data_IF_177258572909
#
_entry.id   IF_177258572909
#
_cell.length_a   1.000
_cell.length_b   1.000
_cell.length_c   1.000
_cell.angle_alpha   90.00
_cell.angle_beta   90.00
_cell.angle_gamma   90.00
#
_symmetry.space_group_name_H-M   'P 1'
#
loop_
_entity.id
_entity.type
_entity.pdbx_description
1 polymer ?
#
# COMPACT_ATOMS: atom_id res chain seq x y z
N UNK A 1 -6.73 23.89 -18.99
CA UNK A 1 -5.75 24.23 -19.00
C UNK A 1 -4.93 24.80 -17.80
N UNK A 2 -5.58 24.69 -16.79
CA UNK A 2 -4.77 25.26 -15.02
C UNK A 2 -4.64 23.26 -15.02
N UNK A 3 -5.07 22.61 -14.71
CA UNK A 3 -4.89 21.49 -14.65
C UNK A 3 -4.08 20.36 -15.47
N UNK A 4 -4.13 20.76 -16.69
CA UNK A 4 -2.70 19.97 -17.14
C UNK A 4 -1.64 20.60 -17.27
N UNK A 5 -1.10 22.01 -16.80
CA UNK A 5 -0.56 22.53 -16.55
C UNK A 5 0.72 21.69 -15.29
N UNK A 6 -0.22 21.81 -14.20
CA UNK A 6 -0.20 21.05 -12.91
C UNK A 6 -0.15 19.54 -12.99
N UNK A 7 -0.46 19.08 -14.04
CA UNK A 7 0.12 17.65 -14.62
C UNK A 7 1.71 17.57 -14.73
N UNK A 8 1.84 18.41 -15.39
CA UNK A 8 3.12 18.68 -16.39
C UNK A 8 4.28 18.93 -15.56
N UNK A 9 3.77 19.81 -14.44
CA UNK A 9 5.16 20.30 -13.45
C UNK A 9 5.18 18.83 -12.43
N UNK A 10 4.24 18.31 -12.14
CA UNK A 10 4.11 16.75 -11.37
C UNK A 10 4.93 15.64 -12.13
N UNK A 11 4.76 15.94 -13.59
CA UNK A 11 5.36 15.25 -14.70
C UNK A 11 6.93 15.22 -14.41
N UNK A 12 7.91 16.34 -14.29
CA UNK A 12 8.90 16.29 -14.68
C UNK A 12 9.71 16.35 -12.95
N UNK A 13 9.01 15.70 -11.47
CA UNK A 13 9.59 15.08 -10.67
C UNK A 13 10.00 13.62 -10.84
N UNK A 14 9.73 13.28 -12.20
CA UNK A 14 9.83 11.85 -12.09
C UNK A 14 10.64 11.60 -13.24
N UNK A 15 11.11 10.12 -13.75
CA UNK A 15 11.97 10.07 -15.00
C UNK A 15 11.15 10.06 -15.93
N UNK A 16 11.03 10.21 -17.40
CA UNK A 16 10.78 10.05 -18.12
C UNK A 16 10.89 8.56 -18.72
N UNK A 17 10.26 7.46 -18.96
CA UNK A 17 10.34 6.10 -18.97
C UNK A 17 8.87 5.48 -19.40
N UNK A 18 8.90 6.45 -21.13
CA UNK A 18 7.76 5.94 -22.03
C UNK A 18 7.69 4.51 -22.44
N UNK A 19 6.32 3.79 -22.03
CA UNK A 19 5.84 2.18 -21.73
C UNK A 19 5.95 1.81 -20.21
N UNK A 20 5.96 2.49 -19.21
CA UNK A 20 5.82 1.58 -17.74
C UNK A 20 5.26 1.93 -17.00
N UNK A 21 4.09 0.94 -17.48
CA UNK A 21 2.74 0.58 -16.88
C UNK A 21 2.38 -0.28 -16.27
N UNK A 22 3.42 -0.29 -15.14
CA UNK A 22 3.71 -1.30 -13.67
C UNK A 22 3.58 -0.58 -12.31
N UNK A 23 2.81 0.49 -12.18
CA UNK A 23 2.28 1.24 -10.62
C UNK A 23 2.53 0.49 -9.59
N UNK A 24 1.04 -0.71 -10.01
CA UNK A 24 0.91 -1.71 -9.54
C UNK A 24 1.74 -2.91 -8.70
N UNK A 25 2.66 -2.40 -9.38
CA UNK A 25 3.90 -3.25 -9.48
C UNK A 25 4.97 -3.02 -8.35
N UNK A 26 5.43 -1.58 -9.43
CA UNK A 26 6.32 -0.97 -8.22
C UNK A 26 6.25 0.48 -9.02
N UNK A 27 6.68 1.34 -7.78
CA UNK A 27 6.50 2.43 -8.25
C UNK A 27 7.55 2.88 -9.25
N UNK A 28 7.98 3.70 -10.29
CA UNK A 28 9.24 4.78 -10.39
C UNK A 28 9.19 5.69 -9.36
N UNK A 29 10.62 5.61 -8.97
CA UNK A 29 11.18 6.76 -8.07
C UNK A 29 11.21 8.36 -8.48
N UNK A 30 10.68 9.20 -7.45
CA UNK A 30 11.29 10.56 -8.18
C UNK A 30 12.67 10.79 -8.17
N UNK A 31 13.13 12.07 -8.81
CA UNK A 31 14.49 12.27 -8.25
C UNK A 31 14.87 12.68 -7.21
N UNK A 32 13.99 13.24 -6.66
CA UNK A 32 14.48 13.56 -5.22
C UNK A 32 14.38 12.29 -4.39
N UNK A 33 13.64 11.37 -4.65
CA UNK A 33 13.72 9.83 -3.57
C UNK A 33 14.98 9.29 -4.38
N UNK A 34 15.08 9.38 -5.93
CA UNK A 34 17.09 8.79 -6.42
C UNK A 34 18.03 9.02 -5.18
N UNK A 35 17.71 10.82 -5.54
CA UNK A 35 19.11 11.60 -4.99
C UNK A 35 19.49 11.40 -3.50
N UNK A 36 17.81 11.16 -2.72
CA UNK A 36 18.51 11.24 -1.35
C UNK A 36 19.06 9.56 -1.09
N UNK A 37 18.56 8.73 -1.80
CA UNK A 37 19.05 7.09 -1.86
C UNK A 37 20.43 7.30 -2.21
N UNK A 38 21.17 8.13 -2.80
CA UNK A 38 22.13 8.58 -3.30
C UNK A 38 23.40 8.75 -2.44
N UNK A 39 22.90 9.95 -1.85
CA UNK A 39 22.99 10.86 -0.45
C UNK A 39 23.52 9.84 0.68
N UNK A 40 22.42 8.77 0.98
CA UNK A 40 22.78 7.68 2.00
C UNK A 40 23.86 6.75 1.39
N UNK A 41 24.07 6.47 0.61
CA UNK A 41 24.91 5.34 0.41
C UNK A 41 26.33 6.09 0.17
N UNK A 42 26.34 7.50 -0.37
CA UNK A 42 27.72 8.38 -0.08
C UNK A 42 28.62 8.76 1.54
N UNK A 43 27.34 9.00 2.30
CA UNK A 43 27.76 8.87 3.74
C UNK A 43 27.78 7.41 4.55
N UNK A 44 27.24 6.43 4.05
CA UNK A 44 27.41 4.99 4.50
C UNK A 44 28.86 4.67 4.51
N UNK A 45 29.16 4.45 2.84
CA UNK A 45 30.66 4.43 2.18
C UNK A 45 31.51 4.99 2.90
N UNK A 46 31.42 6.00 3.36
CA UNK A 46 32.55 6.96 3.86
C UNK A 46 32.17 7.42 5.89
N UNK A 47 31.53 6.22 6.25
CA UNK A 47 31.66 6.41 7.88
C UNK A 47 30.90 7.53 8.16
N UNK A 48 30.01 8.18 7.46
CA UNK A 48 29.30 9.25 8.16
C UNK A 48 27.79 9.35 8.10
N UNK A 49 26.99 8.46 8.11
CA UNK A 49 25.79 7.77 8.43
C UNK A 49 25.68 8.24 10.03
N UNK A 50 24.82 8.94 10.37
CA UNK A 50 23.94 9.35 11.31
C UNK A 50 22.70 8.67 11.78
N UNK A 51 22.82 7.67 12.59
CA UNK A 51 21.38 6.76 13.25
C UNK A 51 20.26 7.81 13.70
N UNK A 52 20.97 8.64 14.77
CA UNK A 52 19.71 9.52 15.01
C UNK A 52 19.15 10.02 14.30
N UNK A 53 19.64 10.65 13.19
CA UNK A 53 19.11 11.35 11.85
C UNK A 53 18.11 10.63 11.27
N UNK A 54 18.56 9.14 11.21
CA UNK A 54 17.67 8.47 10.91
C UNK A 54 15.99 8.08 11.24
N UNK A 55 16.56 7.97 12.86
CA UNK A 55 15.52 8.13 14.01
C UNK A 55 14.49 9.35 13.57
N UNK A 56 14.99 10.07 13.25
CA UNK A 56 14.31 11.87 13.14
C UNK A 56 13.26 11.54 11.47
N UNK A 57 13.93 10.90 10.72
CA UNK A 57 13.55 10.83 9.35
C UNK A 57 12.13 9.20 9.42
N UNK A 58 12.51 8.81 10.36
CA UNK A 58 11.24 7.85 10.49
C UNK A 58 9.98 8.17 11.41
N UNK A 59 10.56 9.28 12.24
CA UNK A 59 9.14 9.98 13.02
C UNK A 59 8.24 11.04 11.45
N UNK A 60 9.45 11.43 10.63
CA UNK A 60 9.02 12.43 9.68
C UNK A 60 8.31 11.32 8.31
N UNK A 61 8.58 10.30 8.20
CA UNK A 61 7.78 9.37 7.57
C UNK A 61 6.16 9.28 8.39
N UNK A 62 6.26 8.95 9.39
CA UNK A 62 5.24 8.89 10.25
C UNK A 62 3.93 9.81 10.19
N UNK A 63 4.66 11.52 9.64
CA UNK A 63 3.92 11.99 9.72
C UNK A 63 3.35 12.13 8.72
N UNK A 64 3.87 12.29 7.33
CA UNK A 64 3.39 12.61 6.26
C UNK A 64 2.31 11.16 5.73
N UNK A 65 3.07 10.00 5.98
CA UNK A 65 2.11 9.18 5.80
C UNK A 65 0.72 9.14 7.06
N UNK A 66 0.58 9.77 8.12
CA UNK A 66 -0.23 10.12 8.41
C UNK A 66 -1.04 11.03 7.86
N UNK A 67 -1.06 12.08 7.50
CA UNK A 67 -1.16 13.31 6.78
C UNK A 67 -2.00 12.95 5.08
N UNK A 68 -1.13 11.89 4.66
CA UNK A 68 -1.68 11.34 3.49
C UNK A 68 -3.16 10.57 3.57
N UNK A 69 -3.00 9.93 4.60
CA UNK A 69 -4.10 9.14 5.15
C UNK A 69 -5.32 9.53 6.13
N UNK A 70 -5.33 10.75 6.64
CA UNK A 70 -6.40 11.36 7.55
C UNK A 70 -6.20 11.25 8.70
N UNK A 71 -5.16 10.60 9.35
CA UNK A 71 -5.10 9.95 10.37
C UNK A 71 -4.03 11.07 11.60
N UNK A 72 -3.96 11.16 12.52
CA UNK A 72 -3.28 11.19 13.75
C UNK A 72 -1.93 10.29 13.71
N UNK A 73 -0.45 11.56 13.63
CA UNK A 73 0.61 10.60 13.69
C UNK A 73 1.00 9.23 14.90
N UNK A 74 0.29 9.21 16.02
CA UNK A 74 0.03 8.05 16.79
C UNK A 74 -0.80 7.01 16.66
N UNK A 75 -1.36 7.33 15.71
CA UNK A 75 -1.88 5.85 15.08
C UNK A 75 -1.32 5.27 13.81
N UNK A 76 -0.27 5.71 14.04
CA UNK A 76 0.49 5.04 12.23
C UNK A 76 1.89 4.54 13.24
N UNK A 77 2.09 3.18 12.94
CA UNK A 77 3.59 2.11 13.12
C UNK A 77 3.93 2.09 11.69
N UNK A 78 5.21 2.05 11.96
CA UNK A 78 6.22 2.41 10.90
C UNK A 78 7.12 0.76 10.81
N UNK A 79 7.22 0.31 9.56
CA UNK A 79 7.62 -0.77 9.36
C UNK A 79 8.47 -1.59 8.10
N UNK A 80 8.61 -2.87 8.05
CA UNK A 80 9.36 -2.57 6.53
C UNK A 80 8.58 -3.66 4.92
N UNK A 81 7.29 -4.51 5.87
CA UNK A 81 6.32 -4.77 4.40
C UNK A 81 5.17 -4.92 5.78
N UNK A 82 4.50 -5.70 4.90
CA UNK A 82 2.86 -5.79 5.04
C UNK A 82 2.26 -6.66 5.88
N UNK A 83 2.57 -7.96 5.34
CA UNK A 83 2.99 -9.55 6.32
C UNK A 83 3.22 -9.61 7.36
N UNK A 84 3.96 -8.37 7.76
CA UNK A 84 4.89 -8.25 9.32
C UNK A 84 3.16 -7.74 9.99
N UNK A 85 2.77 -6.60 9.48
CA UNK A 85 1.71 -5.76 10.51
C UNK A 85 0.59 -6.72 10.15
N UNK A 86 0.08 -7.54 9.15
CA UNK A 86 -1.20 -8.46 8.85
C UNK A 86 -0.55 -9.82 10.34
N UNK A 87 0.69 -9.95 10.74
CA UNK A 87 0.42 -10.98 11.67
C UNK A 87 0.57 -10.36 12.85
N UNK A 88 0.90 -8.70 13.16
CA UNK A 88 0.47 -8.07 14.51
C UNK A 88 -0.87 -8.13 14.51
N UNK A 89 -1.84 -7.41 13.52
CA UNK A 89 -3.28 -7.77 13.83
C UNK A 89 -3.67 -9.04 13.64
N UNK A 90 -2.96 -9.98 13.50
CA UNK A 90 -3.77 -11.88 13.54
C UNK A 90 -3.70 -11.91 14.95
N UNK A 91 -2.86 -11.20 15.92
CA UNK A 91 -3.34 -11.37 17.61
C UNK A 91 -4.33 -10.99 18.05
N UNK A 92 -4.71 -10.07 17.53
CA UNK A 92 -6.19 -9.92 17.59
C UNK A 92 -8.14 -10.71 17.73
N UNK A 93 -7.32 -11.87 17.06
CA UNK A 93 -8.26 -12.79 16.76
C UNK A 93 -8.44 -13.36 18.16
N UNK A 94 -9.40 -13.77 18.59
CA UNK A 94 -9.52 -14.84 19.60
C UNK A 94 -9.49 -15.88 19.07
N UNK A 95 -8.94 -17.12 19.91
CA UNK A 95 -9.11 -18.76 19.94
C UNK A 95 -10.78 -19.01 19.69
N UNK A 96 -10.32 -20.01 18.43
CA UNK A 96 -11.91 -20.20 17.56
C UNK A 96 -12.56 -19.37 17.19
N UNK A 97 -11.98 -18.03 16.98
CA UNK A 97 -12.57 -17.13 15.75
C UNK A 97 -12.72 -17.28 14.29
N UNK A 98 -13.64 -16.42 13.88
CA UNK A 98 -13.51 -16.28 12.11
C UNK A 98 -12.76 -15.05 11.70
N UNK A 99 -12.16 -15.45 10.68
CA UNK A 99 -11.46 -14.49 10.05
C UNK A 99 -12.20 -14.62 8.46
N UNK A 100 -12.75 -13.25 8.22
CA UNK A 100 -12.84 -13.23 7.00
C UNK A 100 -12.30 -12.75 5.89
N UNK A 101 -11.99 -13.53 4.90
CA UNK A 101 -11.10 -12.68 3.24
C UNK A 101 -11.61 -13.00 2.17
N UNK A 102 -11.15 -11.86 1.16
CA UNK A 102 -11.29 -12.15 -0.49
C UNK A 102 -10.56 -13.29 -1.24
N UNK A 103 -11.10 -14.35 -1.71
CA UNK A 103 -10.87 -15.08 -2.68
C UNK A 103 -9.93 -14.53 -3.57
N UNK A 104 -8.86 -14.97 -3.26
CA UNK A 104 -7.88 -14.58 -5.13
C UNK A 104 -7.03 -12.69 -4.31
N UNK A 105 -7.34 -12.53 -2.72
CA UNK A 105 -6.55 -11.32 -2.28
C UNK A 105 -4.67 -12.04 -2.18
N UNK A 106 -3.92 -10.26 -2.34
CA UNK A 106 -2.35 -10.70 -1.99
C UNK A 106 -2.34 -11.83 -0.68
N UNK A 107 -1.38 -12.80 -1.26
CA UNK A 107 -1.23 -13.50 0.22
C UNK A 107 -0.55 -12.78 1.47
N UNK A 108 0.39 -11.95 1.07
CA UNK A 108 0.93 -11.11 2.45
C UNK A 108 -0.26 -10.53 3.40
N UNK A 109 -1.56 -10.30 2.62
CA UNK A 109 -2.35 -9.77 4.04
C UNK A 109 -3.30 -10.56 4.53
N UNK A 110 -3.10 -12.07 3.73
CA UNK A 110 -4.41 -13.48 4.07
C UNK A 110 -3.45 -14.71 4.52
N UNK A 111 -2.45 -15.05 4.75
CA UNK A 111 -1.54 -16.07 4.54
C UNK A 111 -1.00 -15.82 6.03
N UNK A 112 -0.75 -14.53 6.97
CA UNK A 112 -0.63 -14.72 8.41
C UNK A 112 -2.27 -15.43 9.31
N UNK A 113 -3.29 -14.79 9.24
CA UNK A 113 -4.25 -15.47 9.39
C UNK A 113 -4.90 -16.81 9.26
N UNK A 114 -3.75 -17.90 8.46
CA UNK A 114 -3.81 -18.85 8.45
C UNK A 114 -3.36 -19.66 9.41
N UNK A 115 -2.31 -19.04 9.38
CA UNK A 115 -1.29 -19.58 10.45
C UNK A 115 -1.76 -20.03 12.16
N UNK A 116 -2.94 -18.47 12.48
CA UNK A 116 -3.54 -19.18 13.41
C UNK A 116 -4.39 -20.62 13.69
N UNK A 117 -4.57 -21.47 12.52
CA UNK A 117 -5.22 -22.82 12.70
C UNK A 117 -5.17 -23.50 13.85
N UNK A 118 -3.95 -23.97 14.57
CA UNK A 118 -3.52 -24.13 15.39
C UNK A 118 -4.55 -23.56 17.09
N UNK A 119 -4.86 -22.68 17.12
CA UNK A 119 -5.78 -21.93 17.82
C UNK A 119 -7.16 -21.55 17.24
N UNK A 120 -7.75 -22.88 16.71
CA UNK A 120 -9.16 -22.85 16.63
C UNK A 120 -9.81 -22.19 15.51
N UNK A 121 -8.62 -20.84 14.90
CA UNK A 121 -9.24 -19.98 14.12
C UNK A 121 -9.30 -20.47 12.92
N UNK A 122 -10.73 -19.84 12.24
CA UNK A 122 -11.06 -20.30 10.89
C UNK A 122 -10.98 -19.62 9.85
N UNK A 123 -10.32 -19.43 9.16
CA UNK A 123 -10.08 -18.18 8.09
C UNK A 123 -11.15 -18.86 6.88
N UNK A 124 -12.06 -17.72 6.15
CA UNK A 124 -13.07 -17.83 5.24
C UNK A 124 -12.79 -17.14 4.02
N UNK A 125 -12.93 -17.80 2.97
CA UNK A 125 -13.04 -16.84 1.67
C UNK A 125 -14.12 -16.75 0.53
N UNK A 126 -14.05 -15.25 0.28
CA UNK A 126 -15.54 -14.96 -0.29
C UNK A 126 -15.22 -14.11 -1.24
N UNK A 127 -15.96 -14.15 -2.39
CA UNK A 127 -16.21 -13.09 -3.39
C UNK A 127 -15.66 -11.80 -2.89
N UNK A 128 -15.03 -10.43 -3.62
CA UNK A 128 -14.96 -9.39 -3.33
C UNK A 128 -16.48 -8.86 -2.91
N UNK A 129 -17.15 -8.82 -3.82
CA UNK A 129 -18.96 -7.98 -4.48
C UNK A 129 -19.39 -8.84 -3.34
N UNK A 130 -19.27 -9.97 -2.35
CA UNK A 130 -19.91 -10.96 -1.55
C UNK A 130 -19.59 -10.65 0.09
N UNK A 131 -18.24 -9.69 0.12
CA UNK A 131 -17.97 -9.76 1.31
C UNK A 131 -18.64 -8.73 2.33
N UNK A 132 -19.46 -8.02 2.32
CA UNK A 132 -20.30 -7.34 2.95
C UNK A 132 -21.57 -8.46 3.19
N UNK A 133 -22.46 -9.05 2.68
CA UNK A 133 -22.82 -9.77 2.89
C UNK A 133 -22.54 -11.41 3.85
N UNK A 134 -21.41 -11.84 3.56
CA UNK A 134 -20.82 -12.69 4.12
C UNK A 134 -20.24 -12.16 5.60
N UNK A 135 -20.83 -11.11 5.92
CA UNK A 135 -20.13 -10.53 7.48
C UNK A 135 -21.14 -11.26 8.51
N UNK A 136 -21.15 -11.92 9.75
CA UNK A 136 -22.11 -12.33 10.11
C UNK A 136 -21.65 -12.32 12.16
N UNK A 137 -22.55 -12.61 12.71
CA UNK A 137 -22.00 -12.29 14.43
C UNK A 137 -21.23 -13.43 14.93
N UNK A 138 -20.45 -14.19 13.57
CA UNK A 138 -19.85 -15.65 13.74
C UNK A 138 -17.87 -14.40 13.47
N UNK A 139 -18.17 -12.93 12.69
CA UNK A 139 -17.27 -13.20 12.09
C UNK A 139 -16.37 -11.77 13.12
N UNK A 140 -15.04 -12.30 13.34
CA UNK A 140 -14.29 -11.71 14.20
C UNK A 140 -13.24 -10.21 13.65
N UNK A 141 -12.85 -10.75 12.65
CA UNK A 141 -11.93 -10.09 11.58
C UNK A 141 -12.40 -9.96 10.30
N UNK A 142 -12.64 -8.77 9.41
CA UNK A 142 -12.54 -8.80 7.88
C UNK A 142 -11.14 -8.05 7.40
N UNK A 143 -10.76 -8.62 6.66
CA UNK A 143 -9.52 -8.34 6.06
C UNK A 143 -9.56 -8.91 4.56
N UNK A 144 -9.33 -7.25 3.79
CA UNK A 144 -9.32 -7.11 2.66
C UNK A 144 -8.60 -6.12 1.83
N UNK A 145 -7.90 -6.59 0.62
CA UNK A 145 -7.47 -4.74 -0.14
C UNK A 145 -8.27 -4.42 -0.60
N UNK A 146 -7.97 -2.87 -0.21
CA UNK A 146 -9.06 -2.10 -1.11
C UNK A 146 -9.02 -1.96 -2.23
N UNK A 147 -7.86 -1.86 -3.51
CA UNK A 147 -7.91 -2.54 -4.73
C UNK A 147 -7.39 -3.47 -4.32
N UNK A 148 -8.27 -4.58 -5.32
CA UNK A 148 -7.33 -5.56 -5.44
C UNK A 148 -6.08 -6.44 -6.78
N UNK A 149 -5.45 -6.32 -6.02
CA UNK A 149 -3.75 -6.63 -6.80
C UNK A 149 -4.05 -7.59 -8.21
N UNK A 150 -4.71 -8.55 -8.08
CA UNK A 150 -4.56 -9.27 -9.49
C UNK A 150 -5.99 -8.59 -10.62
N UNK A 151 -7.11 -8.00 -9.84
CA UNK A 151 -8.14 -7.51 -10.75
C UNK A 151 -8.47 -5.90 -11.22
N UNK A 152 -7.66 -5.54 -9.86
CA UNK A 152 -7.54 -4.01 -9.78
C UNK A 152 -9.47 -3.82 -9.16
N UNK A 153 -10.09 -4.33 -9.13
CA UNK A 153 -11.70 -4.39 -8.83
C UNK A 153 -11.17 -3.28 -7.04
N UNK A 154 -12.06 -2.32 -7.04
CA UNK A 154 -11.98 -1.53 -5.76
C UNK A 154 -13.61 -1.88 -4.65
N UNK A 155 -13.41 -2.33 -3.37
CA UNK A 155 -14.03 -2.45 -2.62
C UNK A 155 -14.94 -1.18 -2.73
N UNK A 156 -16.27 -1.79 -2.17
CA UNK A 156 -17.26 -1.03 -1.73
C UNK A 156 -17.22 -1.11 -0.29
N UNK A 157 -16.09 -0.19 0.22
CA UNK A 157 -15.37 -0.20 1.43
C UNK A 157 -16.42 0.44 2.59
N UNK A 158 -17.55 1.09 2.42
CA UNK A 158 -18.10 1.66 3.22
C UNK A 158 -19.55 0.80 3.67
N UNK A 159 -20.17 0.06 2.56
CA UNK A 159 -20.62 -1.42 3.03
C UNK A 159 -20.20 -2.51 3.47
N UNK A 160 -19.01 -2.77 3.21
CA UNK A 160 -18.20 -3.37 4.15
C UNK A 160 -17.81 -3.14 5.60
N UNK A 161 -17.84 -1.83 5.36
CA UNK A 161 -17.43 -1.41 7.41
C UNK A 161 -18.63 -1.42 7.94
N UNK A 162 -20.08 -0.57 7.43
CA UNK A 162 -21.17 -0.93 8.16
C UNK A 162 -21.38 -1.87 8.45
N UNK A 163 -21.23 -3.50 7.76
CA UNK A 163 -21.48 -4.61 8.20
C UNK A 163 -20.27 -5.63 9.01
N UNK A 164 -19.30 -4.99 9.31
CA UNK A 164 -18.33 -5.64 10.08
C UNK A 164 -19.06 -4.80 11.36
N UNK A 165 -19.19 -3.33 11.55
CA UNK A 165 -19.50 -2.77 12.74
C UNK A 165 -20.68 -3.39 12.90
N UNK A 166 -22.03 -3.54 12.20
CA UNK A 166 -23.23 -4.20 12.76
C UNK A 166 -22.96 -5.72 13.16
N UNK A 167 -21.58 -6.31 13.02
CA UNK A 167 -21.60 -7.90 13.56
C UNK A 167 -20.69 -7.15 14.46
N UNK A 168 -20.14 -6.30 14.97
CA UNK A 168 -18.90 -6.30 16.00
C UNK A 168 -17.64 -7.30 15.61
N UNK A 169 -17.17 -7.08 14.13
CA UNK A 169 -16.40 -7.30 13.56
C UNK A 169 -14.57 -6.07 13.46
N UNK A 170 -13.52 -6.77 13.52
CA UNK A 170 -12.81 -5.67 13.59
C UNK A 170 -12.72 -5.64 11.77
N UNK A 171 -12.26 -4.53 11.27
CA UNK A 171 -11.76 -4.24 9.65
C UNK A 171 -10.00 -3.92 9.77
N UNK A 172 -8.96 -5.09 8.54
CA UNK A 172 -8.24 -4.74 8.46
C UNK A 172 -8.02 -4.69 7.14
N UNK A 173 -8.02 -3.17 5.94
CA UNK A 173 -8.05 -2.57 5.12
C UNK A 173 -6.16 -2.51 4.61
N UNK A 174 -5.88 -3.66 3.26
CA UNK A 174 -4.60 -3.12 2.64
C UNK A 174 -4.78 -2.27 1.75
N UNK A 175 -4.41 -0.89 2.01
CA UNK A 175 -3.98 0.36 1.42
C UNK A 175 -2.97 -0.36 0.00
N UNK A 176 -2.45 -0.69 0.02
CA UNK A 176 -0.77 -0.58 -0.66
C UNK A 176 -1.49 -0.31 -2.06
N UNK A 177 -2.51 -1.12 -3.16
CA UNK A 177 -3.18 -0.80 -4.06
C UNK A 177 -3.98 0.64 -4.15
N UNK A 178 -4.00 1.44 -3.52
CA UNK A 178 -4.90 2.77 -3.19
C UNK A 178 -4.49 3.94 -3.08
N UNK A 179 -3.40 3.77 -1.92
CA UNK A 179 -2.88 5.21 -1.47
C UNK A 179 -1.63 5.68 -2.48
N UNK A 180 -2.06 7.05 -2.94
CA UNK A 180 -1.22 7.64 -3.56
C UNK A 180 -1.98 7.93 -5.31
N UNK A 181 -3.04 7.47 -5.66
CA UNK A 181 -4.00 7.75 -6.54
C UNK A 181 -5.40 7.85 -6.15
N UNK A 182 -5.79 6.59 -5.63
CA UNK A 182 -7.21 6.74 -4.63
C UNK A 182 -6.86 7.40 -3.50
N UNK A 183 -8.23 8.45 -3.28
CA UNK A 183 -8.37 9.34 -2.13
C UNK A 183 -9.14 8.33 -0.76
N UNK A 184 -7.90 7.82 0.12
CA UNK A 184 -8.48 7.30 1.13
C UNK A 184 -8.44 7.58 2.97
N UNK A 185 -9.64 7.64 3.45
CA UNK A 185 -9.58 7.94 4.88
C UNK A 185 -9.45 6.93 5.81
N UNK A 186 -8.11 6.75 6.24
CA UNK A 186 -7.79 5.56 7.48
C UNK A 186 -8.61 5.81 8.57
N UNK A 187 -9.30 6.50 8.58
CA UNK A 187 -9.97 7.28 10.09
C UNK A 187 -11.03 6.07 10.33
N UNK A 188 -11.56 6.13 8.68
CA UNK A 188 -12.82 5.10 8.34
C UNK A 188 -12.75 3.41 8.77
N UNK A 189 -11.43 3.07 9.17
CA UNK A 189 -11.51 1.27 9.73
C UNK A 189 -10.65 2.01 10.80
N UNK A 190 -10.54 0.27 11.67
CA UNK A 190 -9.88 -0.06 12.63
C UNK A 190 -8.40 -0.42 12.40
N UNK A 191 -7.78 -1.06 11.54
CA UNK A 191 -7.03 -1.13 11.11
C UNK A 191 -6.43 -1.13 9.73
N UNK A 192 -5.47 -0.48 9.22
CA UNK A 192 -5.35 -0.33 7.86
C UNK A 192 -3.23 -0.77 7.77
N UNK A 193 -3.22 -1.06 6.62
CA UNK A 193 -1.78 -1.31 6.39
C UNK A 193 -1.71 -0.78 4.19
N UNK A 194 -0.25 -0.08 5.08
CA UNK A 194 -0.01 0.18 3.24
C UNK A 194 2.10 0.07 3.21
N UNK A 195 2.07 -0.98 2.07
CA UNK A 195 3.28 -1.13 1.80
C UNK A 195 3.87 -0.11 0.78
N UNK A 196 4.88 0.99 0.99
CA UNK A 196 5.03 2.08 0.10
C UNK A 196 5.85 2.23 -1.16
N UNK A 197 6.05 1.26 -1.43
CA UNK A 197 6.88 0.99 -2.68
C UNK A 197 6.13 0.60 -4.13
N UNK A 198 4.69 0.79 -3.89
CA UNK A 198 3.79 0.90 -5.33
C UNK A 198 3.59 2.67 -5.74
N UNK A 199 2.10 2.50 -5.53
CA UNK A 199 1.70 3.96 -6.05
C UNK A 199 2.49 5.01 -4.95
N UNK A 200 2.49 5.34 -3.85
CA UNK A 200 3.62 5.98 -3.20
C UNK A 200 5.25 6.33 -3.65
N UNK A 201 5.75 5.05 -4.31
CA UNK A 201 6.84 5.51 -5.42
C UNK A 201 8.04 5.21 -4.14
N UNK A 202 7.94 5.14 -2.81
CA UNK A 202 8.73 4.48 -2.19
C UNK A 202 9.74 3.86 -2.26
N UNK A 203 11.15 3.72 -1.60
CA UNK A 203 11.63 2.32 -1.96
C UNK A 203 11.21 1.19 -1.12
N UNK A 204 11.10 -0.27 -1.45
CA UNK A 204 10.75 -1.47 -0.92
C UNK A 204 11.36 -1.65 0.29
N UNK A 205 10.56 -1.65 1.47
CA UNK A 205 11.39 -2.12 2.66
C UNK A 205 10.98 -0.98 3.91
N UNK A 206 9.61 0.21 3.29
CA UNK A 206 8.85 1.24 4.20
C UNK A 206 7.83 0.07 4.33
N UNK A 207 6.74 -0.22 5.08
CA UNK A 207 5.37 -0.17 5.56
C UNK A 207 4.59 0.66 6.41
N UNK A 208 3.40 0.93 6.15
CA UNK A 208 2.93 1.84 7.61
C UNK A 208 1.28 0.52 7.93
N UNK A 209 1.63 1.07 9.54
CA UNK A 209 0.15 0.16 9.51
C UNK A 209 -0.95 1.88 10.65
N UNK A 210 -1.99 2.06 9.97
CA UNK A 210 -2.57 2.59 11.26
C UNK A 210 -3.23 2.00 12.28
N UNK A 211 -3.69 2.17 13.11
CA UNK A 211 -4.57 1.44 14.21
C UNK A 211 -5.48 2.70 15.14
N UNK A 212 -6.85 2.30 15.07
CA UNK A 212 -7.78 3.21 15.42
C UNK A 212 -7.26 3.11 16.95
N UNK A 213 -7.65 4.50 17.89
CA UNK A 213 -7.21 4.94 18.62
C UNK A 213 -8.39 4.16 19.91
N UNK A 214 -7.66 3.41 20.87
CA UNK A 214 -7.90 2.35 21.76
C UNK A 214 -7.85 0.95 21.45
N UNK A 215 -7.48 0.50 20.18
CA UNK A 215 -7.47 -0.47 19.76
C UNK A 215 -5.95 -1.41 20.03
N UNK A 216 -5.19 -0.79 20.18
CA UNK A 216 -3.68 -0.59 20.28
C UNK A 216 -3.51 -2.23 21.42
N UNK A 217 -4.33 -1.93 22.36
CA UNK A 217 -4.38 -3.00 23.95
C UNK A 217 -4.39 -4.41 23.39
N UNK A 218 -5.32 -4.21 22.61
CA UNK A 218 -5.98 -5.73 21.68
C UNK A 218 -5.20 -6.43 20.79
N UNK A 219 -3.78 -5.67 20.38
CA UNK A 219 -3.15 -6.01 19.61
C UNK A 219 -1.33 -6.80 20.27
N UNK A 220 -0.67 -7.89 20.16
CA UNK A 220 0.09 -8.06 20.48
C UNK A 220 1.57 -7.79 19.80
N UNK A 221 2.61 -6.61 20.30
CA UNK A 221 3.56 -6.32 19.15
C UNK A 221 5.11 -7.48 19.54
N UNK A 222 4.35 -8.75 19.16
CA UNK A 222 5.27 -9.82 18.95
C UNK A 222 6.96 -9.47 18.79
N UNK A 223 6.54 -8.74 17.25
CA UNK A 223 8.26 -8.23 17.23
C UNK A 223 8.95 -6.86 18.08
N UNK A 224 8.31 -6.76 19.18
CA UNK A 224 9.11 -5.45 19.84
C UNK A 224 10.31 -5.47 19.93
N UNK A 225 11.23 -4.23 19.77
CA UNK A 225 12.12 -4.69 20.04
C UNK A 225 12.93 -3.22 20.74
N UNK A 226 14.14 -2.29 20.42
CA UNK A 226 14.50 -0.78 21.06
C UNK A 226 13.25 0.06 20.48
N UNK A 227 13.14 -0.23 19.37
CA UNK A 227 12.55 1.10 18.20
C UNK A 227 10.97 1.31 19.12
N UNK A 228 10.34 0.26 19.60
CA UNK A 228 8.96 0.00 20.18
C UNK A 228 8.73 0.72 21.58
N UNK A 229 9.88 1.04 21.87
CA UNK A 229 9.72 1.73 23.32
C UNK A 229 9.43 3.29 23.71
N UNK A 230 8.82 3.63 24.75
CA UNK A 230 8.38 5.03 24.70
C UNK A 230 10.01 5.82 24.52
N UNK A 231 11.08 5.25 25.02
CA UNK A 231 12.50 6.19 24.67
C UNK A 231 13.44 4.95 24.00
N UNK A 232 13.09 5.05 22.64
CA UNK A 232 13.86 4.11 21.87
C UNK A 232 15.43 3.54 22.44
N UNK A 233 15.91 4.92 22.30
CA UNK A 233 17.36 4.88 22.82
C UNK A 233 17.95 4.72 23.83
N UNK A 234 17.08 4.96 25.19
CA UNK A 234 17.23 4.43 26.23
C UNK A 234 16.90 3.27 26.34
N UNK A 235 15.77 2.73 25.45
CA UNK A 235 15.73 1.26 25.74
C UNK A 235 16.25 0.25 25.06
N UNK A 236 17.91 0.61 24.34
CA UNK A 236 18.56 -0.67 23.70
C UNK A 236 19.30 -1.56 23.94
N UNK A 237 19.41 -1.38 25.70
CA UNK A 237 20.05 -2.40 26.75
C UNK A 237 19.35 -2.84 28.01
N UNK A 238 18.21 -2.37 27.88
CA UNK A 238 17.12 -2.17 29.00
C UNK A 238 16.53 -3.62 29.07
N UNK A 239 16.82 -4.11 30.36
CA UNK A 239 16.26 -5.53 30.59
C UNK A 239 14.55 -5.56 30.81
N UNK A 240 13.79 -4.53 30.98
CA UNK A 240 12.21 -4.32 30.76
C UNK A 240 12.27 -2.38 30.46
N UNK A 241 11.72 -2.41 29.72
CA UNK A 241 10.96 -0.73 29.07
C UNK A 241 10.09 -0.86 28.56
N UNK A 242 8.74 0.56 28.91
CA UNK A 242 8.07 0.93 28.32
C UNK A 242 7.92 0.70 27.10
N UNK A 243 6.46 0.17 26.95
CA UNK A 243 6.25 -0.03 25.23
C UNK A 243 5.76 1.17 24.88
N UNK A 244 6.06 2.07 23.33
CA UNK A 244 5.44 3.10 23.18
C UNK A 244 3.63 3.49 23.44
N UNK A 245 3.33 4.63 23.43
CA UNK A 245 2.10 5.02 23.47
C UNK A 245 1.70 5.06 21.84
N UNK A 246 0.07 4.72 22.05
CA UNK A 246 -0.33 4.39 20.32
C UNK A 246 -0.13 3.78 19.60
N UNK A 247 0.29 3.57 18.43
CA UNK A 247 0.83 2.61 17.16
C UNK A 247 2.25 2.05 17.12
N UNK A 248 3.07 3.31 17.39
CA UNK A 248 4.57 3.43 17.76
C UNK A 248 4.92 1.95 18.64
N UNK A 249 4.14 1.26 19.57
CA UNK A 249 4.66 0.48 19.95
C UNK A 249 4.39 -1.07 18.96
N UNK A 250 3.96 -0.87 17.91
CA UNK A 250 4.43 -1.93 16.91
C UNK A 250 5.70 -1.52 16.13
N UNK A 251 6.23 -0.47 16.22
CA UNK A 251 7.54 -0.05 15.32
C UNK A 251 8.43 -1.06 15.19
N UNK A 252 9.31 -1.44 13.98
CA UNK A 252 10.34 -2.45 14.02
C UNK A 252 11.86 -1.24 13.71
N UNK A 253 12.68 -1.86 14.12
CA UNK A 253 13.74 -1.41 13.78
C UNK A 253 13.65 -0.95 12.04
N UNK A 254 13.88 -0.02 11.83
CA UNK A 254 13.71 0.66 10.28
C UNK A 254 14.82 0.15 9.37
N UNK A 255 14.25 -0.37 8.20
CA UNK A 255 15.48 -0.47 6.99
C UNK A 255 16.27 0.83 6.49
N UNK A 256 17.38 1.14 7.38
CA UNK A 256 18.27 2.53 7.29
C UNK A 256 18.08 2.86 5.58
N UNK A 257 18.77 2.15 5.03
CA UNK A 257 19.28 2.47 3.78
C UNK A 257 17.70 3.05 2.79
N UNK A 258 16.64 3.06 3.34
CA UNK A 258 15.11 2.96 2.46
C UNK A 258 14.97 4.02 3.19
N UNK A 259 15.01 4.79 4.35
CA UNK A 259 14.59 5.76 5.19
C UNK A 259 14.20 7.17 3.84
N UNK A 260 15.60 7.57 4.41
CA UNK A 260 15.54 9.06 3.58
C UNK A 260 15.06 8.98 1.80
N UNK A 261 15.08 7.86 1.30
CA UNK A 261 14.15 7.81 0.02
C UNK A 261 12.78 7.39 0.00
N UNK A 262 12.33 7.04 1.30
CA UNK A 262 10.95 6.96 1.83
C UNK A 262 10.54 8.14 2.26
N UNK A 263 11.27 9.46 2.75
CA UNK A 263 10.63 10.33 3.06
C UNK A 263 10.33 11.23 2.04
N UNK A 264 11.49 11.12 0.73
CA UNK A 264 11.49 12.32 -0.21
C UNK A 264 10.65 11.46 -0.77
N UNK A 265 9.75 10.56 -0.97
CA UNK A 265 8.70 9.95 -2.02
C UNK A 265 8.00 10.66 -1.14
N UNK A 266 7.42 10.23 -0.03
CA UNK A 266 6.31 10.75 0.46
C UNK A 266 6.01 12.15 0.61
N UNK A 267 6.69 13.12 0.70
CA UNK A 267 6.96 14.31 0.86
C UNK A 267 6.44 15.25 -1.19
N UNK A 268 7.01 14.35 -2.10
CA UNK A 268 6.95 14.72 -3.57
C UNK A 268 5.26 14.29 -3.42
N UNK A 269 4.46 12.71 -2.80
CA UNK A 269 3.12 12.62 -3.07
C UNK A 269 2.53 13.40 -2.36
N UNK A 270 2.70 13.85 -0.61
CA UNK A 270 1.93 14.96 -0.26
C UNK A 270 1.90 15.88 -0.71
N UNK A 271 2.69 16.56 -1.40
CA UNK A 271 2.82 17.94 -2.24
C UNK A 271 1.89 17.95 -3.48
N UNK A 272 1.24 16.34 -3.94
CA UNK A 272 0.30 16.13 -5.09
C UNK A 272 -1.67 16.18 -4.45
N UNK A 273 -2.22 16.95 -5.04
CA UNK A 273 -4.07 17.09 -4.58
C UNK A 273 -4.01 15.73 -5.11
N UNK A 274 -4.49 15.14 -4.16
CA UNK A 274 -5.16 13.51 -4.05
C UNK A 274 -6.04 13.62 -5.09
N UNK A 275 -7.11 14.67 -5.21
CA UNK A 275 -8.13 13.75 -6.34
C UNK A 275 -7.68 14.56 -7.72
N UNK A 276 -6.75 15.56 -8.06
CA UNK A 276 -5.67 15.40 -9.37
C UNK A 276 -4.50 14.08 -9.84
N UNK A 277 -4.64 13.38 -9.01
CA UNK A 277 -3.40 11.75 -8.98
C UNK A 277 -4.67 11.16 -9.45
N UNK A 278 -6.13 10.96 -8.72
CA UNK A 278 -6.97 10.08 -8.91
C UNK A 278 -7.92 10.64 -10.07
N UNK A 279 -7.99 11.64 -10.61
CA UNK A 279 -8.63 12.08 -12.31
C UNK A 279 -7.59 11.50 -13.08
N UNK A 280 -6.17 12.19 -13.12
CA UNK A 280 -5.59 11.68 -13.95
C UNK A 280 -5.37 10.37 -14.22
N UNK A 281 -4.68 9.41 -13.19
CA UNK A 281 -5.08 7.88 -13.11
C UNK A 281 -6.23 7.01 -13.74
N UNK A 282 -7.21 7.83 -13.66
CA UNK A 282 -8.73 7.27 -14.05
C UNK A 282 -8.39 7.64 -15.55
N UNK A 283 -8.06 8.88 -15.98
CA UNK A 283 -8.45 9.44 -17.04
C UNK A 283 -7.71 8.47 -18.61
N UNK A 284 -6.52 8.25 -18.05
CA UNK A 284 -5.52 7.14 -18.41
C UNK A 284 -6.10 5.55 -18.24
N UNK A 285 -6.38 5.10 -17.68
CA UNK A 285 -7.09 4.06 -17.26
C UNK A 285 -8.13 3.88 -18.55
N UNK A 286 -9.13 4.73 -18.02
CA UNK A 286 -10.04 4.35 -18.94
C UNK A 286 -10.38 5.02 -20.29
N UNK A 287 -9.12 5.62 -20.87
CA UNK A 287 -8.73 5.79 -22.20
C UNK A 287 -7.97 4.14 -22.60
N UNK A 288 -7.16 3.71 -21.83
CA UNK A 288 -6.92 2.74 -22.09
C UNK A 288 -8.07 1.01 -22.20
N UNK A 289 -8.92 1.21 -21.60
CA UNK A 289 -9.98 0.67 -21.67
C UNK A 289 -10.96 0.79 -22.64
N UNK A 290 -10.94 1.82 -23.18
CA UNK A 290 -11.55 2.48 -24.56
C UNK A 290 -10.89 2.05 -25.90
N UNK A 291 -9.59 1.79 -25.97
CA UNK A 291 -9.01 1.01 -26.72
C UNK A 291 -8.98 -0.38 -26.84
N UNK A 292 -8.94 -1.14 -25.47
CA UNK A 292 -9.10 -2.00 -25.22
C UNK A 292 -10.71 -2.72 -25.65
N UNK A 293 -11.77 -2.30 -26.19
CA UNK A 293 -12.98 -2.45 -26.29
C UNK A 293 -13.66 -2.68 -24.98
N UNK A 294 -13.25 -2.16 -23.81
CA UNK A 294 -13.70 -2.64 -22.45
C UNK A 294 -14.69 -1.42 -21.82
N UNK A 295 -15.68 -1.81 -21.23
CA UNK A 295 -16.60 -0.81 -20.66
C UNK A 295 -15.45 0.09 -19.68
N UNK A 296 -15.91 1.61 -18.99
CA UNK A 296 -15.19 2.55 -18.03
C UNK A 296 -15.34 1.75 -17.02
N UNK A 297 -14.52 1.87 -15.98
CA UNK A 297 -13.89 1.44 -14.67
C UNK A 297 -13.52 2.48 -13.77
N UNK A 298 -13.56 2.26 -12.25
CA UNK A 298 -12.78 2.88 -11.28
C UNK A 298 -11.69 2.95 -11.01
N UNK A 299 -10.80 2.05 -11.36
CA UNK A 299 -9.53 1.74 -11.20
C UNK A 299 -8.84 2.57 -12.21
N UNK A 300 -7.64 2.90 -11.44
CA UNK A 300 -6.04 2.93 -12.63
C UNK A 300 -5.19 1.42 -12.81
N UNK A 301 -5.72 0.53 -12.16
CA UNK A 301 -5.38 -0.84 -12.77
C UNK A 301 -6.19 -1.92 -13.63
N UNK A 302 -5.91 -1.32 -15.26
CA UNK A 302 -6.53 -2.05 -16.39
C UNK A 302 -6.11 -3.47 -16.34
N UNK A 303 -6.72 -5.11 -16.09
CA UNK A 303 -6.84 -6.02 -16.46
C UNK A 303 -7.81 -6.83 -17.37
N UNK A 304 -6.73 -7.84 -18.33
CA UNK A 304 -8.00 -8.26 -19.30
C UNK A 304 -7.57 -10.03 -19.26
N UNK A 305 -8.20 -10.72 -19.81
CA UNK A 305 -7.24 -11.85 -20.19
C UNK A 305 -6.33 -12.14 -20.77
N UNK A 306 -5.56 -12.75 -20.62
CA UNK A 306 -4.08 -13.35 -21.32
C UNK A 306 -3.59 -14.67 -20.59
N UNK A 307 -4.59 -15.51 -21.26
CA UNK A 307 -4.20 -16.86 -20.94
C UNK A 307 -2.92 -17.39 -20.72
N UNK A 308 -2.39 -17.19 -22.49
CA UNK A 308 -1.56 -17.50 -22.81
C UNK A 308 -0.48 -17.06 -23.62
N UNK A 309 -0.47 -15.59 -22.14
CA UNK A 309 0.53 -14.44 -22.22
C UNK A 309 1.09 -13.88 -23.72
N UNK A 310 0.17 -14.02 -24.31
CA UNK A 310 0.25 -13.70 -25.70
C UNK A 310 0.48 -11.94 -26.22
N UNK A 311 -0.45 -11.38 -25.40
CA UNK A 311 -0.60 -9.65 -25.34
C UNK A 311 0.36 -8.81 -24.24
N UNK A 312 0.97 -9.65 -23.17
CA UNK A 312 2.16 -9.52 -22.46
C UNK A 312 3.73 -9.81 -22.98
N UNK A 313 3.95 -10.67 -24.15
CA UNK A 313 4.51 -10.73 -24.86
C UNK A 313 4.46 -9.92 -26.04
N UNK A 314 3.70 -9.47 -26.33
CA UNK A 314 3.27 -8.18 -27.36
C UNK A 314 4.14 -6.76 -27.02
N UNK A 315 3.20 -6.33 -25.57
CA UNK A 315 3.55 -5.66 -24.65
C UNK A 315 5.47 -5.56 -24.61
N UNK A 316 5.88 -6.33 -24.23
CA UNK A 316 7.13 -6.77 -24.43
C UNK A 316 8.15 -6.22 -24.87
N UNK A 317 7.86 -7.25 -26.50
CA UNK A 317 8.55 -6.89 -27.58
C UNK A 317 8.11 -5.04 -28.22
N UNK A 318 7.62 -4.26 -27.36
CA UNK A 318 6.88 -3.05 -27.38
C UNK A 318 7.59 -2.57 -26.81
N UNK A 319 8.41 -2.65 -25.65
CA UNK A 319 9.34 -2.32 -24.57
C UNK A 319 8.68 -1.78 -23.32
N UNK A 320 7.10 -2.12 -23.64
CA UNK A 320 6.07 -1.95 -22.29
C UNK A 320 6.54 -2.57 -21.14
N UNK A 321 6.73 -2.36 -19.68
CA UNK A 321 6.78 -2.75 -18.68
C UNK A 321 5.23 -3.13 -18.10
N UNK A 322 4.85 -4.10 -18.27
CA UNK A 322 3.39 -4.38 -17.37
C UNK A 322 3.89 -5.68 -17.01
N UNK A 323 2.11 -6.54 -16.05
CA UNK A 323 2.80 -7.57 -15.14
C UNK A 323 1.56 -8.69 -15.64
N UNK A 324 1.94 -10.08 -15.31
CA UNK A 324 0.95 -10.82 -15.39
C UNK A 324 0.50 -11.54 -14.15
N UNK A 325 -1.02 -11.23 -13.63
CA UNK A 325 -1.68 -11.90 -12.84
C UNK A 325 -2.95 -12.79 -12.84
N UNK A 326 -2.73 -14.05 -12.31
CA UNK A 326 -4.05 -15.00 -12.23
C UNK A 326 -4.65 -15.39 -13.76
N UNK A 327 -3.52 -15.43 -14.56
CA UNK A 327 -4.49 -15.46 -15.84
C UNK A 327 -4.69 -14.03 -16.91
N UNK A 328 -4.58 -13.16 -16.48
CA UNK A 328 -4.52 -11.38 -17.09
C UNK A 328 -3.57 -11.01 -17.02
N UNK A 329 -3.21 -10.01 -18.74
CA UNK A 329 -2.50 -9.41 -18.86
C UNK A 329 -3.15 -8.10 -17.45
N UNK A 330 -1.81 -7.18 -17.13
CA UNK A 330 -2.72 -6.30 -16.12
C UNK A 330 -1.48 -4.71 -16.31
N UNK A 331 -2.25 -3.83 -16.75
CA UNK A 331 -1.51 -2.40 -16.64
C UNK A 331 -1.78 -1.50 -15.93
N UNK A 332 -1.35 -0.53 -14.80
CA UNK A 332 -1.35 0.54 -14.50
C UNK A 332 -1.32 2.18 -14.84
N UNK A 333 -1.84 2.85 -14.59
CA UNK A 333 -1.39 4.16 -14.83
C UNK A 333 -1.51 5.20 -13.35
N UNK A 334 -0.58 6.13 -13.71
CA UNK A 334 -0.03 6.95 -12.63
C UNK A 334 1.00 7.95 -12.87
N UNK A 335 1.17 9.13 -12.20
CA UNK A 335 1.25 10.38 -12.47
C UNK A 335 2.36 10.85 -13.69
N UNK A 336 3.29 9.39 -13.58
CA UNK A 336 4.02 10.12 -15.12
C UNK A 336 3.79 9.66 -15.91
N UNK A 337 2.54 8.76 -16.38
CA UNK A 337 2.04 8.21 -17.43
C UNK A 337 1.42 9.67 -18.35
N UNK A 338 1.38 9.15 -19.53
CA UNK A 338 0.68 9.81 -20.59
C UNK A 338 0.05 9.08 -21.71
N UNK A 339 -1.04 10.09 -22.29
CA UNK A 339 -1.84 9.23 -23.51
C UNK A 339 -0.60 8.70 -24.46
N UNK A 340 0.59 9.19 -24.79
CA UNK A 340 1.37 8.69 -25.25
C UNK A 340 1.45 7.42 -25.34
N UNK A 341 2.10 6.98 -23.32
CA UNK A 341 1.83 5.58 -23.07
C UNK A 341 0.14 4.74 -23.25
N UNK A 342 -0.78 5.18 -23.24
CA UNK A 342 -1.70 4.23 -23.72
C UNK A 342 -1.91 4.19 -25.28
N UNK A 343 -1.47 5.51 -25.98
CA UNK A 343 -1.61 4.73 -27.44
C UNK A 343 -0.26 4.10 -27.78
N UNK A 344 0.87 3.93 -27.44
CA UNK A 344 2.05 2.73 -27.30
C UNK A 344 1.06 1.26 -27.06
N UNK A 345 0.37 1.06 -26.13
CA UNK A 345 0.00 0.19 -25.37
C UNK A 345 -1.09 -0.44 -26.59
N UNK A 346 -1.93 0.57 -27.03
CA UNK A 346 -2.98 -0.15 -28.31
C UNK A 346 -2.14 -0.57 -29.83
N UNK A 347 -1.61 0.50 -29.63
CA UNK A 347 -0.02 -0.11 -30.74
C UNK A 347 0.06 -1.26 -30.47
N UNK A 348 0.66 -1.88 -29.90
CA UNK A 348 1.39 -2.77 -29.50
C UNK A 348 0.47 -4.28 -29.44
N UNK A 349 -0.72 -4.08 -29.30
CA UNK A 349 -1.35 -5.30 -29.06
C UNK A 349 -2.49 -5.35 -30.38
N UNK A 350 -1.98 -4.14 -31.23
CA UNK A 350 -2.67 -3.94 -32.66
C UNK A 350 -3.98 -3.73 -32.64
N UNK A 351 -4.65 -3.22 -31.88
CA UNK A 351 -5.99 -2.67 -31.43
C UNK A 351 -6.40 -1.24 -31.77
#
# INVERSE_FOLDING_TARGET
MHTQTMILDIQRQFPSVPGYLSACTAGLPSFATTAALRAFVDEWSTGRMDARRISAQVEQCRALFAGLVGVAAERVAVGTQASQFASVVATAVPDGGEVLCVAGDFASLTHPFEQLSARGVRVRYVALDRLADEITAATSLVAWSHVQSASGAVSSAEQIRAAAEGAGALTCVDLTQAVGWLPVDAGDFDITICHAYKWLAAPRGSAFMTVREGLESRLVPLAAGWCSADDPWSSCYAGHTPLAQGAGRFDLSPAWPVIPGTVAALETIAGIDPLLSHEHALELANAARSGLDMAPGDSAIVTWPDVDGTDLAAMTRAGIVASGRAGNARVAFHLWNTHDDVAQLIEALGR
#
